data_IF_339573032105
#
_entry.id   IF_339573032105
#
_cell.length_a   1.000
_cell.length_b   1.000
_cell.length_c   1.000
_cell.angle_alpha   90.00
_cell.angle_beta   90.00
_cell.angle_gamma   90.00
#
_symmetry.space_group_name_H-M   'P 1'
#
loop_
_entity.id
_entity.type
_entity.pdbx_description
1 polymer ?
#
# COMPACT_ATOMS: atom_id res chain seq x y z
N UNK A 1 -37.26 -30.29 -19.79
CA UNK A 1 -35.90 -29.94 -19.22
C UNK A 1 -36.11 -28.81 -19.50
N UNK A 2 -36.48 -28.10 -17.97
CA UNK A 2 -36.42 -26.77 -17.73
C UNK A 2 -35.07 -25.97 -17.68
N UNK A 3 -34.96 -24.93 -18.40
CA UNK A 3 -33.76 -24.20 -18.46
C UNK A 3 -33.68 -23.32 -17.43
N UNK A 4 -32.58 -23.39 -16.59
CA UNK A 4 -32.18 -22.61 -15.49
C UNK A 4 -31.71 -20.91 -15.75
N UNK A 5 -32.72 -20.13 -15.15
CA UNK A 5 -32.00 -18.42 -15.85
C UNK A 5 -31.82 -18.33 -14.34
N UNK A 6 -30.41 -18.07 -14.85
CA UNK A 6 -29.50 -17.30 -13.78
C UNK A 6 -29.65 -15.62 -13.69
N UNK A 7 -30.50 -15.61 -12.70
CA UNK A 7 -30.58 -14.08 -12.36
C UNK A 7 -29.42 -13.51 -11.85
N UNK A 8 -28.77 -12.38 -12.67
CA UNK A 8 -27.73 -11.31 -11.99
C UNK A 8 -28.05 -10.35 -10.60
N UNK A 9 -27.86 -11.04 -9.74
CA UNK A 9 -28.14 -9.50 -8.49
C UNK A 9 -27.36 -9.13 -8.84
N UNK A 10 -27.60 -7.77 -9.20
CA UNK A 10 -26.27 -6.40 -9.51
C UNK A 10 -26.70 -5.43 -8.00
N UNK A 11 -25.22 -5.72 -7.08
CA UNK A 11 -25.30 -5.13 -6.14
C UNK A 11 -25.63 -3.72 -6.52
N UNK A 12 -26.36 -2.98 -5.21
CA UNK A 12 -26.74 -1.58 -5.86
C UNK A 12 -26.09 -0.86 -4.85
N UNK A 13 -24.82 -0.51 -5.40
CA UNK A 13 -23.93 0.45 -4.05
C UNK A 13 -22.15 0.83 -5.22
N UNK A 14 -22.44 0.06 -5.83
CA UNK A 14 -20.90 0.51 -6.61
C UNK A 14 -21.30 1.63 -7.60
N UNK A 15 -21.54 3.08 -6.99
CA UNK A 15 -21.35 4.47 -7.65
C UNK A 15 -19.69 4.21 -7.37
N UNK A 16 -18.89 4.41 -8.24
CA UNK A 16 -17.91 4.46 -8.77
C UNK A 16 -17.98 6.16 -8.49
N UNK A 17 -17.93 7.03 -7.40
CA UNK A 17 -17.63 8.37 -6.96
C UNK A 17 -16.21 8.55 -7.51
N UNK A 18 -16.12 9.26 -8.87
CA UNK A 18 -14.96 9.49 -9.49
C UNK A 18 -14.20 10.82 -8.63
N UNK A 19 -13.53 9.93 -7.53
CA UNK A 19 -13.37 11.00 -6.20
C UNK A 19 -12.10 11.69 -7.54
N UNK A 20 -12.59 12.87 -7.03
CA UNK A 20 -11.41 13.98 -7.79
C UNK A 20 -9.77 13.46 -7.07
N UNK A 21 -9.00 13.26 -8.44
CA UNK A 21 -7.49 12.68 -8.49
C UNK A 21 -6.78 13.89 -7.27
N UNK A 22 -6.68 13.58 -5.85
CA UNK A 22 -5.94 13.85 -5.21
C UNK A 22 -4.23 14.55 -5.64
N UNK A 23 -4.31 16.04 -5.17
CA UNK A 23 -3.12 16.49 -5.44
C UNK A 23 -2.14 16.00 -4.52
N UNK A 24 -1.91 15.07 -3.74
CA UNK A 24 -0.66 14.30 -2.86
C UNK A 24 0.47 13.35 -3.94
N UNK A 25 1.59 13.63 -3.71
CA UNK A 25 2.28 12.77 -3.78
C UNK A 25 2.56 11.16 -3.35
N UNK A 26 2.95 10.39 -3.77
CA UNK A 26 2.78 8.95 -2.94
C UNK A 26 3.88 8.11 -3.71
N UNK A 27 4.48 7.61 -2.62
CA UNK A 27 5.68 6.57 -2.57
C UNK A 27 5.18 5.35 -1.88
N UNK A 28 5.01 4.53 -2.99
CA UNK A 28 4.55 3.01 -2.65
C UNK A 28 6.07 2.01 -2.66
N UNK A 29 6.38 1.38 -1.56
CA UNK A 29 7.46 0.94 -0.97
C UNK A 29 6.37 -0.73 -1.39
N UNK A 30 7.00 -1.51 -2.44
CA UNK A 30 6.19 -2.41 -2.40
C UNK A 30 7.04 -3.42 -3.50
N UNK A 31 7.11 -4.60 -3.25
CA UNK A 31 7.77 -5.68 -4.80
C UNK A 31 6.95 -5.23 -5.84
N UNK A 32 7.08 -4.58 -6.93
CA UNK A 32 6.78 -4.52 -8.06
C UNK A 32 6.19 -5.77 -8.51
N UNK A 33 7.31 -7.02 -8.87
CA UNK A 33 7.24 -7.87 -9.49
C UNK A 33 5.77 -9.08 -8.61
N UNK A 34 5.78 -8.81 -7.43
CA UNK A 34 4.49 -9.08 -6.87
C UNK A 34 2.93 -8.86 -7.39
N UNK A 35 2.30 -10.10 -7.59
CA UNK A 35 0.88 -9.49 -7.88
C UNK A 35 0.51 -8.50 -6.95
N UNK A 36 0.58 -8.59 -5.78
CA UNK A 36 -0.17 -7.52 -4.88
C UNK A 36 0.45 -6.27 -5.04
N UNK A 37 1.88 -6.07 -5.02
CA UNK A 37 2.45 -4.85 -5.63
C UNK A 37 1.86 -4.25 -6.87
N UNK A 38 1.76 -4.87 -7.71
CA UNK A 38 1.33 -4.25 -9.18
C UNK A 38 -0.29 -3.93 -9.15
N UNK A 39 -1.11 -4.73 -8.17
CA UNK A 39 -2.86 -3.80 -8.30
C UNK A 39 -2.33 -3.20 -7.32
N UNK A 40 -2.09 -2.89 -6.49
CA UNK A 40 -2.22 -1.74 -5.46
C UNK A 40 -1.23 -0.34 -6.08
N UNK A 41 -0.26 -0.61 -7.23
CA UNK A 41 -0.02 0.60 -7.83
C UNK A 41 -0.82 0.93 -9.04
N UNK A 42 -1.72 -0.27 -9.89
CA UNK A 42 -2.66 0.44 -10.58
C UNK A 42 -3.90 0.55 -9.83
N UNK A 43 -4.28 0.81 -8.54
CA UNK A 43 -4.83 1.22 -7.79
C UNK A 43 -5.14 2.35 -7.25
N UNK A 44 -4.11 2.94 -6.86
CA UNK A 44 -3.22 4.00 -6.49
C UNK A 44 -3.08 5.25 -7.48
N UNK A 45 -2.17 4.86 -8.57
CA UNK A 45 -2.44 5.79 -10.11
C UNK A 45 -2.91 6.73 -10.07
N UNK A 46 -4.35 6.07 -10.69
CA UNK A 46 -5.97 7.17 -11.10
C UNK A 46 -6.07 7.87 -9.92
N UNK A 47 -5.56 7.99 -8.91
CA UNK A 47 -6.26 8.98 -7.35
C UNK A 47 -5.33 9.73 -7.10
N UNK A 48 -4.07 9.29 -6.84
CA UNK A 48 -2.91 10.62 -7.08
C UNK A 48 -2.58 11.25 -7.98
N UNK A 49 -1.75 12.75 -7.67
CA UNK A 49 -1.27 13.22 -8.42
C UNK A 49 0.09 12.69 -9.47
N UNK A 50 0.97 11.67 -8.45
CA UNK A 50 1.89 11.08 -8.74
C UNK A 50 2.20 10.05 -7.79
N UNK A 51 2.06 8.47 -8.83
CA UNK A 51 3.20 7.56 -7.54
C UNK A 51 4.20 7.06 -7.97
N UNK A 52 5.33 7.03 -7.41
CA UNK A 52 6.34 6.37 -7.19
C UNK A 52 5.99 5.18 -6.98
N UNK A 53 6.66 3.78 -7.48
CA UNK A 53 7.03 2.78 -6.70
C UNK A 53 8.36 2.00 -6.78
N UNK A 54 8.44 1.50 -5.59
CA UNK A 54 10.03 1.02 -5.15
C UNK A 54 10.21 -0.24 -4.72
N UNK A 55 11.41 -0.65 -5.33
CA UNK A 55 11.31 -1.62 -4.52
C UNK A 55 11.86 -1.89 -3.50
N UNK A 56 11.47 -2.58 -2.68
CA UNK A 56 12.02 -2.45 -0.83
C UNK A 56 13.44 -2.89 -1.02
N UNK A 57 13.93 -3.83 -1.62
CA UNK A 57 15.29 -4.23 -1.58
C UNK A 57 16.28 -3.42 -2.31
N UNK A 58 15.90 -2.23 -2.92
CA UNK A 58 16.79 -1.39 -3.74
C UNK A 58 16.23 -0.23 -2.93
N UNK A 59 15.42 0.18 -1.96
CA UNK A 59 14.47 1.29 -1.42
C UNK A 59 16.00 2.03 -0.66
N UNK A 60 16.35 3.45 -0.89
CA UNK A 60 16.79 4.25 -0.65
C UNK A 60 15.99 5.57 0.12
N UNK A 61 15.98 5.42 1.83
CA UNK A 61 14.95 6.78 2.22
C UNK A 61 14.92 7.76 1.65
N UNK A 62 16.27 8.20 1.51
CA UNK A 62 16.75 9.67 1.76
C UNK A 62 16.59 10.53 0.12
N UNK A 63 15.76 8.98 -0.73
CA UNK A 63 15.56 9.91 -2.05
C UNK A 63 14.06 10.50 -2.39
N UNK A 64 13.49 9.24 -1.27
CA UNK A 64 11.90 9.16 -1.19
C UNK A 64 11.54 11.09 -1.37
N UNK A 65 11.03 11.20 -2.10
CA UNK A 65 10.14 13.02 -2.39
C UNK A 65 8.89 12.71 -2.92
N UNK A 66 8.04 12.33 -1.46
CA UNK A 66 6.58 12.78 -1.77
C UNK A 66 5.79 13.11 -0.16
N UNK A 67 4.60 13.10 -0.53
CA UNK A 67 3.89 13.72 0.41
C UNK A 67 3.58 12.76 1.43
N UNK A 68 3.49 11.42 0.86
CA UNK A 68 2.81 10.15 2.12
C UNK A 68 3.72 9.10 0.97
N UNK A 69 4.16 7.84 1.90
CA UNK A 69 5.07 6.78 2.36
C UNK A 69 4.14 5.48 2.68
N UNK A 70 3.60 5.08 1.26
CA UNK A 70 3.10 3.96 1.86
C UNK A 70 3.37 2.35 1.78
N UNK A 71 3.79 1.98 2.78
CA UNK A 71 4.96 0.36 3.33
C UNK A 71 4.27 -0.80 2.95
N UNK A 72 4.43 -1.29 2.13
CA UNK A 72 3.39 -2.61 1.84
C UNK A 72 4.75 -3.59 1.39
N UNK A 73 5.32 -4.25 2.40
CA UNK A 73 6.52 -5.01 2.66
C UNK A 73 5.99 -6.75 3.28
N UNK A 74 6.44 -7.03 1.98
CA UNK A 74 6.01 -9.01 2.47
C UNK A 74 7.40 -9.50 2.45
N UNK A 75 8.06 -9.61 3.39
CA UNK A 75 9.56 -10.33 3.40
C UNK A 75 9.49 -11.28 4.03
N UNK A 76 8.22 -12.59 3.29
CA UNK A 76 7.64 -13.98 3.88
C UNK A 76 7.65 -14.27 4.79
N UNK A 77 7.12 -13.06 6.20
CA UNK A 77 7.15 -13.34 7.53
C UNK A 77 8.03 -13.92 8.65
N UNK A 78 9.47 -12.64 8.17
CA UNK A 78 10.26 -12.40 9.42
C UNK A 78 10.29 -11.28 10.24
N UNK A 79 9.94 -12.06 11.47
CA UNK A 79 9.84 -10.90 12.56
C UNK A 79 11.33 -10.14 12.59
N UNK A 80 11.63 -9.12 12.56
CA UNK A 80 13.03 -8.27 12.72
C UNK A 80 13.51 -8.59 11.31
N UNK A 81 13.09 -8.43 10.24
CA UNK A 81 13.81 -8.04 9.41
C UNK A 81 13.67 -6.89 9.06
N UNK A 82 15.23 -6.42 8.20
CA UNK A 82 15.39 -4.57 8.11
C UNK A 82 14.12 -4.15 7.01
N UNK A 83 13.41 -3.09 7.89
CA UNK A 83 12.55 -2.33 7.73
C UNK A 83 12.95 -1.36 6.03
N UNK A 84 12.63 -1.45 4.83
CA UNK A 84 13.43 -0.57 3.53
C UNK A 84 13.23 0.75 4.10
N UNK A 85 12.63 1.48 4.61
CA UNK A 85 13.06 2.33 4.90
C UNK A 85 13.82 3.07 6.55
N UNK A 86 14.71 1.85 7.19
CA UNK A 86 15.72 1.67 8.16
C UNK A 86 14.90 2.55 9.26
N UNK A 87 15.52 3.01 10.36
CA UNK A 87 15.25 3.51 11.52
C UNK A 87 13.99 4.43 11.61
N UNK A 88 12.93 3.60 12.58
CA UNK A 88 11.72 4.99 12.53
C UNK A 88 12.20 6.21 13.37
N UNK A 89 13.28 6.63 13.91
CA UNK A 89 13.52 7.57 14.04
C UNK A 89 14.64 8.40 12.63
N UNK A 90 14.56 7.84 11.84
CA UNK A 90 14.85 8.30 10.66
C UNK A 90 13.74 9.04 9.65
N UNK A 91 12.73 8.92 9.69
CA UNK A 91 11.71 8.92 9.08
C UNK A 91 11.06 10.21 9.21
N UNK A 92 10.94 11.17 7.85
CA UNK A 92 11.10 12.19 7.72
C UNK A 92 8.94 12.29 7.15
N UNK A 93 8.31 11.33 6.43
CA UNK A 93 7.98 11.20 5.53
C UNK A 93 6.18 10.83 6.45
N UNK A 94 5.17 11.22 6.29
CA UNK A 94 4.11 10.37 6.81
C UNK A 94 4.06 9.24 6.00
N UNK A 95 3.90 8.23 6.99
CA UNK A 95 4.14 6.26 6.71
C UNK A 95 2.81 5.67 6.73
N UNK A 96 2.17 5.32 5.99
CA UNK A 96 1.28 4.42 6.25
C UNK A 96 1.70 2.79 6.33
N UNK A 97 1.52 2.07 7.22
CA UNK A 97 1.91 0.47 7.01
C UNK A 97 0.84 -0.11 6.65
N UNK A 98 0.93 -0.86 5.61
CA UNK A 98 -0.65 -1.51 4.53
C UNK A 98 0.02 -3.52 5.09
N UNK A 99 -1.32 -3.75 5.19
CA UNK A 99 -1.34 -5.51 5.38
C UNK A 99 -0.67 -5.78 6.41
N UNK A 100 0.50 -6.91 6.04
CA UNK A 100 1.14 -7.36 7.00
C UNK A 100 2.52 -6.45 7.87
N UNK A 101 3.04 -5.90 6.56
CA UNK A 101 4.05 -4.78 7.60
C UNK A 101 2.90 -3.89 9.02
N UNK A 102 2.14 -3.71 9.14
CA UNK A 102 1.80 -3.17 10.02
C UNK A 102 2.24 -3.99 11.30
N UNK A 103 0.92 -5.42 10.99
CA UNK A 103 2.26 -6.45 11.78
C UNK A 103 3.54 -6.64 12.10
N UNK A 104 4.97 -6.70 11.08
CA UNK A 104 6.14 -6.85 11.39
C UNK A 104 6.67 -5.12 11.98
N UNK A 105 5.62 -4.21 11.81
CA UNK A 105 6.58 -3.07 12.17
C UNK A 105 6.17 -2.47 13.26
N UNK A 106 4.71 -2.53 13.32
CA UNK A 106 3.82 -1.76 14.26
C UNK A 106 4.00 -2.10 15.24
N UNK A 107 4.34 -3.89 15.38
CA UNK A 107 4.20 -4.21 16.97
C UNK A 107 5.65 -3.86 17.72
N UNK A 108 6.47 -4.59 16.92
CA UNK A 108 7.85 -4.65 17.77
C UNK A 108 8.35 -3.21 17.75
N UNK A 109 7.40 -2.20 16.90
CA UNK A 109 7.79 -0.45 17.39
C UNK A 109 6.43 -0.02 18.57
N UNK A 110 5.82 -0.75 19.12
CA UNK A 110 4.97 -0.11 19.50
C UNK A 110 4.41 1.08 19.17
N UNK A 111 3.82 1.17 17.44
CA UNK A 111 3.26 2.47 17.41
C UNK A 111 2.37 2.55 17.55
N UNK A 112 1.72 3.47 18.65
CA UNK A 112 0.48 4.08 18.87
C UNK A 112 -0.80 4.04 17.20
N UNK A 113 -1.58 3.38 17.21
CA UNK A 113 -2.40 3.17 15.76
C UNK A 113 -3.56 2.04 15.83
N UNK A 114 -4.59 1.47 14.75
CA UNK A 114 -5.16 0.85 14.56
C UNK A 114 -4.73 0.19 13.06
N UNK A 115 -4.29 -1.48 13.25
CA UNK A 115 -3.93 -2.47 11.96
C UNK A 115 -5.16 -2.77 11.48
N UNK A 116 -5.24 -2.76 10.16
CA UNK A 116 -6.40 -3.89 9.34
C UNK A 116 -6.29 -4.07 8.25
#
# INVERSE_FOLDING_TARGET
MPALVLASIAIPGQEATRAARSELTVCLVADPEEPRGEAFAEFLRPRFKSLQVVDPRACDPSRIRADVVLLDWGDGGQVGAKVPLGARASWKTPTVLLGRTGVYVAVPWRLDGWFG
#
